data_IF_782213205166
#
_entry.id   IF_782213205166
#
_cell.length_a   1.000
_cell.length_b   1.000
_cell.length_c   1.000
_cell.angle_alpha   90.00
_cell.angle_beta   90.00
_cell.angle_gamma   90.00
#
_symmetry.space_group_name_H-M   'P 1'
#
loop_
_entity.id
_entity.type
_entity.pdbx_description
1 polymer ?
#
# COMPACT_ATOMS: atom_id res chain seq x y z
N UNK A 1 12.11 48.80 -22.31
CA UNK A 1 10.80 49.05 -21.69
C UNK A 1 9.92 47.67 -22.65
N UNK A 2 9.10 47.12 -21.88
CA UNK A 2 8.51 46.23 -22.26
C UNK A 2 7.31 46.35 -23.03
N UNK A 3 6.26 45.35 -23.85
CA UNK A 3 5.05 45.73 -24.22
C UNK A 3 4.56 44.64 -24.30
N UNK A 4 3.35 43.90 -23.45
CA UNK A 4 3.27 42.52 -23.40
C UNK A 4 1.53 42.69 -24.30
N UNK A 5 1.18 42.04 -24.96
CA UNK A 5 -0.22 41.81 -25.81
C UNK A 5 -0.64 40.09 -25.47
N UNK A 6 -1.51 40.17 -24.59
CA UNK A 6 -2.41 38.45 -24.62
C UNK A 6 -3.25 37.86 -25.88
N UNK A 7 -2.56 36.71 -26.09
CA UNK A 7 -3.20 35.95 -27.30
C UNK A 7 -3.87 34.53 -26.95
N UNK A 8 -5.58 34.73 -26.54
CA UNK A 8 -6.50 33.69 -26.30
C UNK A 8 -5.99 31.79 -26.37
N UNK A 9 -6.29 31.19 -25.50
CA UNK A 9 -7.49 30.84 -25.46
C UNK A 9 -7.27 29.41 -26.03
N UNK A 10 -6.69 28.26 -25.97
CA UNK A 10 -7.22 27.18 -26.04
C UNK A 10 -7.43 26.22 -24.65
N UNK A 11 -7.77 26.25 -23.82
CA UNK A 11 -8.66 25.72 -22.97
C UNK A 11 -8.58 24.60 -23.11
N UNK A 12 -7.69 23.71 -22.46
CA UNK A 12 -8.08 21.95 -22.92
C UNK A 12 -10.00 21.79 -22.58
N UNK A 13 -10.35 20.83 -22.81
CA UNK A 13 -11.63 20.36 -22.41
C UNK A 13 -11.39 19.92 -20.81
N UNK A 14 -12.72 20.27 -20.53
CA UNK A 14 -12.88 19.45 -18.94
C UNK A 14 -12.40 18.10 -19.32
N UNK A 15 -11.51 17.24 -18.32
CA UNK A 15 -11.70 15.91 -18.13
C UNK A 15 -12.53 14.88 -17.93
N UNK A 16 -13.84 14.61 -18.87
CA UNK A 16 -14.59 14.05 -18.22
C UNK A 16 -14.45 13.21 -17.39
N UNK A 17 -14.71 13.08 -15.84
CA UNK A 17 -14.33 12.56 -15.00
C UNK A 17 -13.75 11.31 -15.35
N UNK A 18 -12.39 11.03 -15.28
CA UNK A 18 -11.44 9.81 -15.04
C UNK A 18 -11.93 9.95 -13.35
N UNK A 19 -13.01 9.18 -13.06
CA UNK A 19 -13.11 8.44 -11.90
C UNK A 19 -12.30 8.87 -10.74
N UNK A 20 -12.90 9.65 -9.87
CA UNK A 20 -13.30 9.71 -8.31
C UNK A 20 -12.99 7.91 -7.74
N UNK A 21 -13.30 6.88 -8.91
CA UNK A 21 -13.50 5.42 -8.66
C UNK A 21 -11.65 4.92 -7.68
N UNK A 22 -11.02 5.12 -8.43
CA UNK A 22 -9.63 5.02 -7.95
C UNK A 22 -8.93 5.35 -6.07
N UNK A 23 -9.61 6.11 -5.82
CA UNK A 23 -9.16 6.95 -4.70
C UNK A 23 -9.64 6.44 -3.27
N UNK A 24 -10.55 6.35 -3.17
CA UNK A 24 -11.06 5.70 -2.14
C UNK A 24 -11.25 3.50 -1.73
N UNK A 25 -11.06 3.13 -2.91
CA UNK A 25 -11.26 1.17 -2.66
C UNK A 25 -10.40 0.76 -1.49
N UNK A 26 -9.56 1.16 -1.27
CA UNK A 26 -8.51 0.03 -0.43
C UNK A 26 -8.75 0.58 1.05
N UNK A 27 -8.53 2.34 1.25
CA UNK A 27 -8.92 2.81 2.38
C UNK A 27 -10.37 2.61 3.07
N UNK A 28 -11.26 2.22 2.56
CA UNK A 28 -12.46 1.68 3.23
C UNK A 28 -12.34 -0.28 2.97
N UNK A 29 -11.66 -0.87 2.80
CA UNK A 29 -11.42 -2.10 2.89
C UNK A 29 -11.66 -2.87 3.56
N UNK A 30 -13.10 -3.61 3.64
CA UNK A 30 -14.28 -4.83 4.65
C UNK A 30 -13.11 -5.33 5.55
N UNK A 31 -13.60 -5.89 6.61
CA UNK A 31 -12.78 -7.24 6.94
C UNK A 31 -12.69 -8.61 5.90
N UNK A 32 -11.77 -9.20 5.83
CA UNK A 32 -10.78 -9.96 5.21
C UNK A 32 -10.95 -9.50 3.56
N UNK A 33 -11.33 -8.06 2.86
CA UNK A 33 -11.10 -7.90 1.90
C UNK A 33 -9.31 -7.67 1.99
N UNK A 34 -8.87 -8.05 0.31
CA UNK A 34 -7.35 -7.85 0.34
C UNK A 34 -7.40 -6.40 -0.07
N UNK A 35 -5.99 -6.10 0.56
CA UNK A 35 -5.95 -4.61 0.09
C UNK A 35 -4.55 -4.70 -0.43
N UNK A 36 -4.01 -3.68 -1.13
CA UNK A 36 -2.39 -3.66 -1.89
C UNK A 36 -2.43 -2.06 -2.11
N UNK A 37 -0.97 -2.25 -1.36
CA UNK A 37 -0.46 -0.40 -1.70
C UNK A 37 1.14 -0.70 -2.02
N UNK A 38 1.64 0.55 -2.61
CA UNK A 38 3.38 0.58 -3.32
C UNK A 38 3.82 1.33 -2.16
N UNK A 39 5.38 1.17 -1.89
CA UNK A 39 6.31 2.06 -2.04
C UNK A 39 7.27 2.13 -3.08
N UNK A 40 8.23 3.43 -2.77
CA UNK A 40 9.70 3.40 -3.39
C UNK A 40 10.75 3.56 -2.48
N UNK A 41 11.66 2.89 -2.90
CA UNK A 41 13.04 2.66 -2.42
C UNK A 41 14.15 3.81 -2.93
N UNK A 42 14.90 4.54 -2.34
CA UNK A 42 15.95 5.52 -2.91
C UNK A 42 16.93 4.29 -3.40
N UNK A 43 17.45 4.45 -4.73
CA UNK A 43 18.68 3.98 -5.35
C UNK A 43 19.91 3.48 -4.53
N UNK A 44 20.22 1.75 -4.26
CA UNK A 44 21.07 1.71 -3.05
C UNK A 44 20.33 1.39 -1.85
N UNK A 45 19.22 1.40 -1.38
CA UNK A 45 18.09 0.87 -0.27
C UNK A 45 18.00 -0.28 -0.20
N UNK A 46 17.74 -1.14 -1.35
CA UNK A 46 17.51 -2.53 -1.36
C UNK A 46 18.06 -3.55 -0.97
N UNK A 47 19.31 -3.57 -0.41
CA UNK A 47 20.00 -4.31 0.75
C UNK A 47 19.87 -4.21 2.15
N UNK A 48 19.45 -2.77 2.41
CA UNK A 48 19.35 -2.68 3.85
C UNK A 48 18.02 -2.93 4.06
N UNK A 49 16.52 -2.80 3.09
CA UNK A 49 15.37 -3.01 3.04
C UNK A 49 14.95 -4.55 3.46
N UNK A 50 15.96 -5.26 2.58
CA UNK A 50 15.85 -6.91 2.62
C UNK A 50 16.02 -7.79 3.99
N UNK A 51 17.55 -6.63 4.72
CA UNK A 51 17.64 -7.26 5.91
C UNK A 51 17.09 -6.90 7.03
N UNK A 52 16.44 -5.60 6.87
CA UNK A 52 15.65 -5.16 8.21
C UNK A 52 14.20 -5.95 8.12
N UNK A 53 13.59 -6.35 6.76
CA UNK A 53 12.30 -7.05 6.74
C UNK A 53 12.92 -8.74 7.22
N UNK A 54 13.91 -9.31 6.93
CA UNK A 54 14.08 -10.10 7.52
C UNK A 54 14.48 -10.25 8.73
N UNK A 55 14.67 -9.35 9.74
CA UNK A 55 14.48 -9.01 10.97
C UNK A 55 13.58 -7.93 11.54
N UNK A 56 12.50 -8.24 11.18
CA UNK A 56 11.34 -7.67 11.85
C UNK A 56 10.88 -8.04 13.27
N UNK A 57 11.22 -6.68 14.00
CA UNK A 57 10.81 -6.39 15.49
C UNK A 57 9.57 -7.56 15.70
N UNK A 58 10.04 -8.41 17.18
CA UNK A 58 8.61 -8.80 17.57
C UNK A 58 7.63 -8.64 17.97
N UNK A 59 7.67 -7.05 18.38
CA UNK A 59 6.85 -6.16 18.81
C UNK A 59 5.86 -5.48 17.74
N UNK A 60 6.79 -5.44 16.94
CA UNK A 60 5.92 -5.17 15.18
C UNK A 60 4.92 -6.31 15.34
N UNK A 61 5.59 -7.42 15.03
CA UNK A 61 4.60 -8.41 14.58
C UNK A 61 3.58 -8.48 15.61
N UNK A 62 3.71 -8.22 17.09
CA UNK A 62 2.75 -8.49 18.02
C UNK A 62 1.68 -7.11 17.32
N UNK A 63 2.16 -6.50 16.96
CA UNK A 63 1.03 -4.98 16.74
C UNK A 63 0.50 -5.27 15.31
N UNK A 64 0.79 -5.80 14.56
CA UNK A 64 -0.06 -6.34 13.15
C UNK A 64 -0.90 -7.51 13.55
N UNK A 65 -0.67 -8.36 15.09
CA UNK A 65 -1.82 -9.07 15.58
C UNK A 65 -2.96 -8.56 15.74
N UNK A 66 -2.23 -7.52 16.42
CA UNK A 66 -3.40 -6.56 17.32
C UNK A 66 -4.23 -5.63 16.32
N UNK A 67 -3.67 -5.08 15.57
CA UNK A 67 -4.26 -4.29 14.66
C UNK A 67 -5.11 -5.59 13.89
N UNK A 68 -4.86 -6.34 13.85
CA UNK A 68 -5.61 -7.77 12.90
C UNK A 68 -5.50 -7.86 11.31
N UNK A 69 -4.28 -7.29 11.61
CA UNK A 69 -3.31 -7.52 9.76
C UNK A 69 -3.03 -8.86 9.82
N UNK A 70 -3.37 -10.02 8.71
CA UNK A 70 -2.66 -11.39 8.71
C UNK A 70 -2.44 -11.30 6.89
N UNK A 71 -2.30 -12.13 6.87
CA UNK A 71 -1.92 -12.95 5.26
C UNK A 71 -1.11 -11.40 4.19
N UNK A 72 0.13 -10.76 5.78
CA UNK A 72 0.64 -9.71 4.96
C UNK A 72 1.61 -10.37 4.38
N UNK A 73 2.19 -9.75 2.76
CA UNK A 73 3.46 -10.14 2.19
C UNK A 73 3.79 -8.99 1.51
N UNK A 74 5.53 -8.98 1.22
CA UNK A 74 5.97 -7.09 1.15
C UNK A 74 6.96 -8.34 0.09
N UNK A 75 6.22 -7.65 -1.54
CA UNK A 75 7.33 -8.60 -2.71
C UNK A 75 8.18 -6.82 -3.38
N UNK A 76 9.45 -7.13 -3.51
CA UNK A 76 10.02 -6.41 -4.36
C UNK A 76 10.76 -6.30 -5.42
N UNK A 77 10.23 -5.70 -6.31
CA UNK A 77 10.68 -5.59 -8.06
C UNK A 77 11.78 -4.31 -7.90
N UNK A 78 13.00 -4.29 -8.14
CA UNK A 78 13.50 -3.28 -7.55
C UNK A 78 13.90 -2.23 -6.60
N UNK A 79 13.36 -1.16 -7.09
CA UNK A 79 13.27 0.04 -6.03
C UNK A 79 11.60 0.21 -5.82
N UNK A 80 10.96 -0.78 -6.62
CA UNK A 80 9.24 -1.01 -6.02
C UNK A 80 8.96 -1.87 -5.38
N UNK A 81 8.21 -1.57 -3.84
CA UNK A 81 7.98 -2.33 -3.24
C UNK A 81 5.99 -2.80 -3.22
N UNK A 82 5.71 -3.83 -2.74
CA UNK A 82 4.12 -4.22 -3.34
C UNK A 82 3.97 -4.81 -1.81
N UNK A 83 3.10 -4.29 -1.47
CA UNK A 83 2.70 -4.44 0.01
C UNK A 83 1.28 -5.21 -0.45
N UNK A 84 0.93 -6.52 0.04
CA UNK A 84 -0.70 -6.96 0.02
C UNK A 84 -0.85 -7.46 1.31
N UNK A 85 -2.14 -7.27 1.75
CA UNK A 85 -2.12 -7.75 3.33
C UNK A 85 -3.53 -7.74 3.21
N UNK A 86 -4.26 -8.46 4.37
CA UNK A 86 -5.72 -8.49 4.86
C UNK A 86 -6.00 -8.37 6.05
N UNK A 87 -7.07 -7.67 6.60
CA UNK A 87 -7.34 -7.34 8.12
C UNK A 87 -8.73 -7.74 8.61
N UNK A 88 -8.86 -8.13 9.90
CA UNK A 88 -9.57 -8.79 10.10
C UNK A 88 -10.83 -7.86 10.41
N UNK A 89 -10.46 -6.96 10.91
CA UNK A 89 -11.52 -5.29 11.37
C UNK A 89 -12.18 -5.10 10.31
N UNK A 90 -11.38 -4.46 9.01
CA UNK A 90 -11.50 -3.10 7.98
C UNK A 90 -9.87 -3.00 8.06
N UNK A 91 -9.59 -1.68 7.09
CA UNK A 91 -8.33 -1.42 7.10
C UNK A 91 -8.34 -0.18 7.53
N UNK A 92 -9.84 0.47 8.14
CA UNK A 92 -9.88 1.64 8.97
C UNK A 92 -9.52 1.22 10.17
N UNK A 93 -9.62 0.31 10.83
CA UNK A 93 -9.40 -0.12 11.94
C UNK A 93 -8.08 -0.43 12.32
N UNK A 94 -7.67 -1.20 11.05
CA UNK A 94 -5.89 -1.70 11.48
C UNK A 94 -5.47 -0.31 11.48
N UNK A 95 -5.67 0.47 10.64
CA UNK A 95 -5.18 2.02 10.35
C UNK A 95 -4.91 3.10 11.72
N UNK A 96 -6.11 2.80 11.97
CA UNK A 96 -6.11 3.20 13.50
C UNK A 96 -5.48 3.19 14.72
N UNK A 97 -5.04 1.49 15.07
CA UNK A 97 -4.65 0.80 15.61
C UNK A 97 -3.16 1.19 15.75
N UNK A 98 -2.70 0.68 14.21
CA UNK A 98 -1.41 1.28 14.13
C UNK A 98 -0.71 2.75 14.24
N UNK A 99 -1.56 3.76 13.94
CA UNK A 99 -1.07 5.05 13.78
C UNK A 99 -1.17 5.27 15.22
N UNK A 100 -1.88 5.05 16.08
CA UNK A 100 -1.60 5.34 17.18
C UNK A 100 -0.36 4.20 18.40
N UNK A 101 0.16 3.41 17.93
CA UNK A 101 1.12 2.96 18.32
C UNK A 101 2.80 3.40 18.20
N UNK A 102 3.83 3.39 19.16
CA UNK A 102 4.94 3.74 19.37
C UNK A 102 5.95 3.11 18.63
N UNK A 103 5.39 1.93 18.77
CA UNK A 103 6.04 0.71 18.12
C UNK A 103 6.34 0.77 16.44
N UNK A 104 5.11 1.24 15.53
CA UNK A 104 4.83 1.87 14.26
C UNK A 104 5.54 3.02 14.55
N UNK A 105 5.96 3.93 14.92
CA UNK A 105 6.65 5.52 14.93
C UNK A 105 7.93 5.13 14.84
N UNK A 106 8.33 4.26 15.84
CA UNK A 106 9.91 3.81 15.94
C UNK A 106 10.36 2.98 14.22
N UNK A 107 9.61 2.15 14.22
CA UNK A 107 9.68 1.49 13.36
C UNK A 107 9.76 2.06 11.67
N UNK A 108 9.26 3.32 11.37
CA UNK A 108 8.61 3.95 10.14
C UNK A 108 9.94 4.96 10.56
N UNK A 109 10.08 5.23 11.60
CA UNK A 109 11.75 6.05 11.53
C UNK A 109 12.53 5.68 11.22
N UNK A 110 13.36 4.29 11.78
CA UNK A 110 14.34 3.92 11.25
C UNK A 110 14.26 3.38 9.94
N UNK A 111 13.23 3.43 9.27
CA UNK A 111 13.15 2.77 7.88
C UNK A 111 13.24 4.22 6.62
N UNK A 112 12.83 5.40 7.34
CA UNK A 112 12.61 6.16 6.44
C UNK A 112 13.66 7.05 5.69
N UNK A 113 14.91 7.02 5.99
CA UNK A 113 15.63 7.15 5.11
C UNK A 113 15.56 6.38 3.89
N UNK A 114 15.34 5.21 3.76
CA UNK A 114 15.40 4.28 2.69
C UNK A 114 14.75 4.44 1.67
N UNK A 115 13.51 5.34 2.28
CA UNK A 115 12.28 5.97 1.09
C UNK A 115 12.21 6.92 0.09
N UNK A 116 12.07 6.99 -1.22
CA UNK A 116 11.58 8.38 -1.79
C UNK A 116 10.29 8.62 -2.14
N UNK A 117 9.31 7.65 -1.79
CA UNK A 117 8.17 7.85 -1.51
C UNK A 117 7.35 6.73 -1.41
N UNK A 118 6.20 7.50 -0.53
CA UNK A 118 5.48 6.17 0.74
C UNK A 118 4.31 6.57 0.80
N UNK A 119 3.86 7.73 0.05
CA UNK A 119 2.54 8.71 0.33
C UNK A 119 2.03 9.04 -1.36
N UNK A 120 0.83 9.55 -1.30
CA UNK A 120 0.16 10.31 -2.82
C UNK A 120 0.25 11.69 -2.41
N UNK A 121 -0.27 12.61 -3.43
CA UNK A 121 -0.48 13.79 -2.56
C UNK A 121 -1.36 14.10 -2.03
N UNK A 122 -2.33 13.90 -1.38
CA UNK A 122 -3.28 13.70 -0.86
C UNK A 122 -2.93 13.16 0.81
N UNK A 123 -1.46 12.36 1.08
CA UNK A 123 -0.82 11.91 2.01
C UNK A 123 -1.14 10.32 2.37
N UNK A 124 -2.21 9.67 1.79
CA UNK A 124 -2.87 8.47 1.16
C UNK A 124 -1.51 7.46 0.94
N UNK A 125 -1.52 6.21 1.25
CA UNK A 125 -0.54 4.93 0.53
C UNK A 125 -1.12 5.21 -1.02
N UNK A 126 0.05 4.71 -1.59
CA UNK A 126 -0.56 4.24 -2.63
C UNK A 126 -0.85 2.89 -3.40
N UNK A 127 -1.57 3.63 -3.75
CA UNK A 127 -2.70 2.50 -3.67
C UNK A 127 -2.98 1.96 -5.22
N UNK A 128 -3.00 0.61 -4.60
CA UNK A 128 -3.28 -0.78 -6.19
C UNK A 128 -4.46 -0.90 -5.75
N UNK A 129 -5.80 -0.89 -7.34
CA UNK A 129 -7.08 -1.02 -7.38
C UNK A 129 -7.06 -2.81 -8.27
N UNK A 130 -7.78 -3.43 -7.11
CA UNK A 130 -7.85 -4.66 -7.38
C UNK A 130 -8.74 -5.03 -8.79
N UNK A 131 -8.51 -5.35 -9.66
CA UNK A 131 -8.75 -5.53 -10.88
C UNK A 131 -9.61 -7.05 -11.36
N UNK A 132 -8.85 -8.00 -10.24
CA UNK A 132 -9.50 -9.08 -10.97
C UNK A 132 -8.62 -10.01 -9.59
N UNK A 133 -9.77 -11.07 -8.87
CA UNK A 133 -9.32 -12.22 -8.13
C UNK A 133 -9.80 -13.48 -8.45
N UNK A 134 -9.19 -14.65 -8.96
CA UNK A 134 -9.07 -15.54 -9.03
C UNK A 134 -9.11 -16.67 -7.55
N UNK A 135 -10.07 -17.08 -7.01
CA UNK A 135 -10.21 -18.09 -5.70
C UNK A 135 -9.74 -18.94 -6.24
N UNK A 136 -9.37 -19.44 -7.14
CA UNK A 136 -9.06 -20.74 -7.56
C UNK A 136 -10.43 -22.03 -7.25
N UNK A 137 -10.23 -22.95 -8.00
CA UNK A 137 -11.71 -23.67 -7.81
C UNK A 137 -10.83 -25.18 -6.97
N UNK A 138 -11.80 -25.85 -6.17
CA UNK A 138 -10.84 -26.86 -5.04
C UNK A 138 -10.56 -27.73 -5.66
N UNK A 139 -9.79 -28.62 -5.86
CA UNK A 139 -9.00 -29.69 -6.65
C UNK A 139 -10.54 -31.20 -6.14
N UNK A 140 -10.69 -31.33 -7.53
CA UNK A 140 -12.13 -32.46 -7.64
C UNK A 140 -11.79 -33.47 -6.33
N UNK A 141 -12.69 -33.85 -5.85
CA UNK A 141 -13.23 -34.76 -4.43
C UNK A 141 -12.25 -36.41 -4.77
N UNK A 142 -11.77 -36.97 -6.38
CA UNK A 142 -11.32 -37.92 -6.09
C UNK A 142 -9.95 -38.13 -6.48
N UNK A 143 -9.10 -36.64 -5.98
CA UNK A 143 -7.43 -37.07 -5.90
C UNK A 143 -7.10 -36.92 -4.35
N UNK A 144 -8.26 -37.62 -3.43
CA UNK A 144 -7.69 -38.39 -2.06
C UNK A 144 -7.46 -39.40 -2.20
N UNK A 145 -6.54 -40.49 -2.51
CA UNK A 145 -6.87 -41.49 -2.64
C UNK A 145 -5.20 -42.10 -3.29
N UNK A 146 -4.00 -42.46 -2.34
CA UNK A 146 -3.01 -43.13 -2.46
C UNK A 146 -2.13 -43.20 -1.17
#
# INVERSE_FOLDING_TARGET
MPGQGYGHGLRPPPSRGAGRVGRAVSATAGPGEQVCHLYRLRPGAEAEYDRRHAEVWPELSALLDEAGIYDYAIYRRGLLLICVLRTRRGFAHAGAVTTASEVQARWTASLAHLFAEIADADGGPLWAHPVFHHPGHPPPAWRRGT
#
